data_IF_969814888841
#
_entry.id   IF_969814888841
#
_cell.length_a   1.000
_cell.length_b   1.000
_cell.length_c   1.000
_cell.angle_alpha   90.00
_cell.angle_beta   90.00
_cell.angle_gamma   90.00
#
_symmetry.space_group_name_H-M   'P 1'
#
loop_
_entity.id
_entity.type
_entity.pdbx_description
1 polymer ?
#
# COMPACT_ATOMS: atom_id res chain seq x y z
N UNK A 1 15.98 1.26 -10.14
CA UNK A 1 14.66 1.27 -10.77
C UNK A 1 14.06 2.26 -11.47
N UNK A 2 13.67 2.13 -12.55
CA UNK A 2 13.43 2.25 -13.77
C UNK A 2 12.23 3.31 -13.38
N UNK A 3 12.47 4.31 -13.43
CA UNK A 3 11.64 5.63 -13.06
C UNK A 3 10.22 6.09 -14.07
N UNK A 4 10.72 5.61 -15.70
CA UNK A 4 9.43 5.88 -16.02
C UNK A 4 8.67 4.82 -16.14
N UNK A 5 9.22 3.05 -16.06
CA UNK A 5 7.78 2.32 -15.47
C UNK A 5 7.26 2.40 -14.47
N UNK A 6 8.03 3.50 -13.22
CA UNK A 6 7.58 3.54 -11.35
C UNK A 6 6.06 4.70 -12.18
N UNK A 7 6.21 5.83 -12.90
CA UNK A 7 5.20 6.25 -12.99
C UNK A 7 4.21 6.20 -14.11
N UNK A 8 4.35 5.34 -15.47
CA UNK A 8 3.13 4.44 -15.73
C UNK A 8 2.56 3.50 -14.90
N UNK A 9 3.28 2.58 -13.79
CA UNK A 9 2.17 1.78 -13.42
C UNK A 9 1.70 2.78 -11.74
N UNK A 10 2.22 3.56 -11.52
CA UNK A 10 1.89 4.67 -10.72
C UNK A 10 0.44 5.20 -11.12
N UNK A 11 -0.02 5.95 -12.31
CA UNK A 11 -0.42 6.65 -12.72
C UNK A 11 -1.76 5.47 -12.97
N UNK A 12 -1.73 4.11 -13.16
CA UNK A 12 -2.69 3.16 -13.01
C UNK A 12 -3.48 2.83 -11.10
N UNK A 13 -2.95 3.93 -10.19
CA UNK A 13 -3.12 3.40 -9.02
C UNK A 13 -3.35 4.68 -8.08
N UNK A 14 -4.11 5.88 -8.79
CA UNK A 14 -4.20 7.01 -8.41
C UNK A 14 -4.66 7.07 -6.54
N UNK A 15 -3.99 8.36 -5.97
CA UNK A 15 -4.64 8.61 -4.74
C UNK A 15 -6.21 9.09 -5.04
N UNK A 16 -6.92 8.82 -4.22
CA UNK A 16 -8.35 9.97 -3.95
C UNK A 16 -8.28 11.37 -3.54
N UNK A 17 -8.79 11.87 -4.42
CA UNK A 17 -8.64 13.61 -3.97
C UNK A 17 -9.16 13.72 -2.60
N UNK A 18 -8.19 14.53 -1.50
CA UNK A 18 -8.68 14.55 -0.01
C UNK A 18 -8.55 13.66 1.19
N UNK A 19 -8.18 12.01 0.02
CA UNK A 19 -7.98 11.01 1.14
C UNK A 19 -7.39 11.03 1.90
N UNK A 20 -6.69 10.98 3.44
CA UNK A 20 -5.68 11.15 4.20
C UNK A 20 -5.93 9.84 5.20
N UNK A 21 -4.98 8.65 5.06
CA UNK A 21 -4.77 7.27 5.42
C UNK A 21 -3.77 7.91 6.35
N UNK A 22 -3.71 7.07 7.61
CA UNK A 22 -2.73 6.75 8.80
C UNK A 22 -2.30 5.29 8.95
N UNK A 23 -0.99 5.21 8.59
CA UNK A 23 -0.45 4.24 9.02
C UNK A 23 -0.23 4.04 10.36
N UNK A 24 -1.37 3.48 11.09
CA UNK A 24 -1.29 2.87 12.78
C UNK A 24 -0.86 1.54 12.68
N UNK A 25 -1.36 1.28 14.05
CA UNK A 25 -0.45 -0.11 14.57
C UNK A 25 -0.48 -1.18 14.00
N UNK A 26 -1.43 -1.33 13.43
CA UNK A 26 -2.23 -2.80 12.32
C UNK A 26 -1.80 -2.17 10.43
N UNK A 27 -0.82 -1.26 10.17
CA UNK A 27 -0.46 -0.86 9.19
C UNK A 27 -2.19 0.35 8.42
N UNK A 28 -2.19 0.17 7.21
CA UNK A 28 -3.50 0.75 6.85
C UNK A 28 -4.66 -0.09 6.91
N UNK A 29 -5.87 0.71 7.24
CA UNK A 29 -6.77 -0.21 7.15
C UNK A 29 -7.74 1.09 7.17
N UNK A 30 -8.65 0.66 5.83
CA UNK A 30 -9.65 1.13 5.37
C UNK A 30 -10.76 0.24 4.56
N UNK A 31 -11.67 1.16 3.81
CA UNK A 31 -12.63 0.64 3.21
C UNK A 31 -11.80 0.48 2.32
N UNK A 32 -11.99 -1.27 1.09
CA UNK A 32 -11.06 -1.57 0.26
C UNK A 32 -11.19 -1.06 -0.69
N UNK A 33 -11.90 -0.17 -1.32
CA UNK A 33 -11.90 0.97 -2.50
C UNK A 33 -10.96 2.22 -2.71
N UNK A 34 -10.46 2.29 -1.45
CA UNK A 34 -9.57 3.34 -0.72
C UNK A 34 -8.12 2.92 -0.89
N UNK A 35 -7.79 1.61 -0.91
CA UNK A 35 -6.62 0.75 -0.41
C UNK A 35 -5.78 0.67 -1.49
N UNK A 36 -6.30 0.83 -2.95
CA UNK A 36 -5.72 0.33 -4.12
C UNK A 36 -4.29 1.17 -4.66
N UNK A 37 -4.08 2.50 -4.06
CA UNK A 37 -3.29 3.34 -4.20
C UNK A 37 -2.41 2.96 -2.67
N UNK A 38 -2.95 2.49 -1.94
CA UNK A 38 -1.69 2.51 -0.72
C UNK A 38 -0.98 0.98 -0.67
N UNK A 39 -1.65 -0.01 -1.60
CA UNK A 39 -1.01 -1.54 -2.06
C UNK A 39 0.32 -1.19 -3.20
N UNK A 40 0.04 -0.19 -4.07
CA UNK A 40 0.86 -0.19 -4.94
C UNK A 40 2.18 0.10 -3.98
N UNK A 41 1.98 1.18 -2.93
CA UNK A 41 2.91 2.17 -2.69
C UNK A 41 3.36 0.97 -1.42
N UNK A 42 2.91 0.18 -0.73
CA UNK A 42 3.25 -0.58 -0.41
C UNK A 42 4.76 -1.94 -0.75
N UNK A 43 3.75 -1.89 -1.66
CA UNK A 43 4.92 -3.28 -2.62
C UNK A 43 6.70 -2.61 -2.88
N UNK A 44 6.29 -1.33 -3.33
CA UNK A 44 7.73 -0.17 -3.60
C UNK A 44 8.42 0.03 -2.32
N UNK A 45 7.51 0.19 -0.75
CA UNK A 45 8.40 0.30 0.01
C UNK A 45 9.05 -1.14 0.59
N UNK A 46 8.16 -2.18 0.66
CA UNK A 46 9.02 -3.44 0.77
C UNK A 46 9.66 -3.76 -0.16
N UNK A 47 10.13 -3.32 -1.29
CA UNK A 47 11.36 -3.72 -2.41
C UNK A 47 12.16 -2.98 -1.63
N UNK A 48 12.05 -1.64 -0.92
CA UNK A 48 13.25 -0.89 -0.71
C UNK A 48 13.34 -0.37 0.68
N UNK A 49 12.76 -1.38 1.51
CA UNK A 49 13.27 -2.27 2.49
C UNK A 49 14.11 -3.62 2.53
N UNK A 50 13.76 -4.08 1.88
CA UNK A 50 14.68 -5.76 1.73
C UNK A 50 16.10 -4.96 1.02
N UNK A 51 16.17 -4.37 0.27
CA UNK A 51 17.31 -3.61 -0.27
C UNK A 51 17.84 -3.02 0.78
N UNK A 52 17.21 -2.62 1.77
CA UNK A 52 18.33 -0.87 2.61
C UNK A 52 18.39 -2.10 3.76
N UNK A 53 17.82 -3.45 4.23
CA UNK A 53 18.04 -4.29 5.49
C UNK A 53 18.54 -5.60 4.58
N UNK A 54 19.25 -5.51 3.69
CA UNK A 54 19.34 -6.83 2.63
C UNK A 54 19.04 -8.19 3.57
N UNK A 55 17.47 -8.21 3.69
CA UNK A 55 16.76 -9.33 4.13
C UNK A 55 15.22 -9.40 3.51
N UNK A 56 14.73 -10.80 3.66
CA UNK A 56 13.24 -10.83 3.29
C UNK A 56 12.37 -10.01 4.31
N UNK A 57 11.71 -9.19 2.86
CA UNK A 57 10.28 -8.39 3.95
C UNK A 57 8.99 -8.94 3.26
N UNK A 58 8.27 -9.30 4.61
CA UNK A 58 6.73 -9.62 4.37
C UNK A 58 5.92 -8.96 3.70
N UNK A 59 4.99 -8.92 3.14
CA UNK A 59 3.28 -8.18 3.24
C UNK A 59 2.11 -8.99 3.62
N UNK A 60 1.65 -8.25 4.79
CA UNK A 60 0.38 -8.88 4.73
C UNK A 60 -0.77 -8.45 4.32
N UNK A 61 -1.58 -8.61 3.69
CA UNK A 61 -3.14 -8.54 3.37
C UNK A 61 -4.33 -8.81 3.91
N UNK A 62 -4.50 -7.91 5.06
CA UNK A 62 -5.26 -8.18 6.04
C UNK A 62 -6.58 -7.46 6.46
N UNK A 63 -7.59 -7.80 7.13
CA UNK A 63 -8.66 -6.69 7.79
C UNK A 63 -8.76 -7.24 9.34
N UNK A 64 -7.85 -8.32 9.09
CA UNK A 64 -7.95 -9.05 10.67
C UNK A 64 -9.80 -9.51 11.04
N UNK A 65 -9.87 -9.31 12.18
CA UNK A 65 -11.62 -9.00 12.67
C UNK A 65 -12.08 -8.24 11.80
N UNK A 66 -11.90 -7.15 11.36
CA UNK A 66 -12.97 -6.07 10.67
C UNK A 66 -13.61 -6.88 9.89
N UNK A 67 -14.95 -6.07 9.55
CA UNK A 67 -16.21 -7.22 8.49
C UNK A 67 -15.67 -6.45 7.16
N UNK A 68 -16.13 -7.67 5.96
CA UNK A 68 -15.54 -7.37 4.56
C UNK A 68 -16.42 -6.13 4.37
N UNK A 69 -17.34 -5.91 4.48
CA UNK A 69 -18.11 -4.50 4.33
C UNK A 69 -18.11 -3.47 5.12
N UNK A 70 -18.00 -2.52 5.38
CA UNK A 70 -17.73 -1.37 6.05
C UNK A 70 -19.05 -0.53 5.92
N UNK A 71 -20.32 -1.43 6.45
CA UNK A 71 -21.70 -0.48 6.36
C UNK A 71 -21.61 1.00 7.05
#
# INVERSE_FOLDING_TARGET
>A
MDSEALKKYSALHPKPPGLTLQYGTAGFRAKAEQLDHVMFRMGLLAVLRSKAVVSTIGVMVTASHNPETMV
#
